data_IF_780123166424
#
_entry.id   IF_780123166424
#
_cell.length_a   1.000
_cell.length_b   1.000
_cell.length_c   1.000
_cell.angle_alpha   90.00
_cell.angle_beta   90.00
_cell.angle_gamma   90.00
#
_symmetry.space_group_name_H-M   'P 1'
#
loop_
_entity.id
_entity.type
_entity.pdbx_description
1 polymer ?
#
# COMPACT_ATOMS: atom_id res chain seq x y z
N UNK A 1 -14.53 -36.61 28.43
CA UNK A 1 -14.85 -36.06 26.54
C UNK A 1 -16.51 -36.24 27.01
N UNK A 2 -17.57 -37.03 27.98
CA UNK A 2 -18.63 -37.35 27.71
C UNK A 2 -19.48 -36.05 28.00
N UNK A 3 -18.92 -35.44 29.21
CA UNK A 3 -19.38 -34.49 30.20
C UNK A 3 -19.39 -33.46 29.47
N UNK A 4 -18.19 -33.16 28.75
CA UNK A 4 -17.93 -32.11 27.52
C UNK A 4 -19.19 -31.94 26.61
N UNK A 5 -19.21 -33.30 25.91
CA UNK A 5 -20.59 -33.12 25.04
C UNK A 5 -21.53 -32.89 24.94
N UNK A 6 -22.32 -32.89 26.45
CA UNK A 6 -23.41 -32.56 27.36
C UNK A 6 -23.85 -31.18 26.87
N UNK A 7 -22.51 -30.19 26.86
CA UNK A 7 -22.97 -29.06 26.94
C UNK A 7 -23.13 -28.16 25.33
N UNK A 8 -23.38 -26.95 25.13
CA UNK A 8 -22.99 -25.97 24.35
C UNK A 8 -22.25 -25.05 24.25
N UNK A 9 -21.49 -24.79 25.73
CA UNK A 9 -20.78 -24.24 26.00
C UNK A 9 -19.96 -24.41 27.14
N UNK A 10 -18.62 -24.66 26.76
CA UNK A 10 -17.66 -24.92 28.09
C UNK A 10 -16.93 -23.76 28.13
N UNK A 11 -16.76 -23.34 29.43
CA UNK A 11 -16.00 -21.88 29.69
C UNK A 11 -14.70 -22.95 30.32
N UNK A 12 -13.17 -22.41 30.14
CA UNK A 12 -12.13 -22.40 30.86
C UNK A 12 -11.60 -21.45 31.48
N UNK A 13 -11.32 -21.04 32.90
CA UNK A 13 -11.00 -20.22 33.98
C UNK A 13 -10.14 -20.88 34.85
N UNK A 14 -9.25 -20.52 33.98
CA UNK A 14 -7.42 -20.13 35.27
C UNK A 14 -7.39 -19.52 36.06
N UNK A 15 -6.49 -19.34 36.98
CA UNK A 15 -5.50 -18.40 37.57
C UNK A 15 -5.13 -17.48 36.36
N UNK A 16 -4.77 -16.40 36.59
CA UNK A 16 -3.86 -15.87 35.79
C UNK A 16 -2.28 -15.56 36.22
N UNK A 17 -1.88 -16.69 35.82
CA UNK A 17 -0.26 -16.95 37.05
C UNK A 17 0.47 -18.21 35.50
N UNK A 18 1.82 -18.57 35.89
CA UNK A 18 2.54 -19.49 34.97
C UNK A 18 1.84 -20.99 34.96
N UNK A 19 0.93 -20.74 36.08
CA UNK A 19 0.70 -22.41 36.38
C UNK A 19 -0.95 -22.83 35.57
N UNK A 20 -1.45 -21.52 35.67
CA UNK A 20 -2.81 -21.77 35.40
C UNK A 20 -2.59 -21.29 33.72
N UNK A 21 -1.54 -20.87 33.14
CA UNK A 21 -1.34 -20.58 32.05
C UNK A 21 -1.03 -22.45 31.06
N UNK A 22 -0.05 -22.64 31.79
CA UNK A 22 0.51 -23.69 31.83
C UNK A 22 -0.85 -25.15 31.41
N UNK A 23 -1.66 -25.00 32.94
CA UNK A 23 -3.03 -25.99 32.58
C UNK A 23 -3.84 -25.41 31.41
N UNK A 24 -4.19 -24.48 31.25
CA UNK A 24 -4.73 -23.79 29.75
C UNK A 24 -4.30 -24.21 28.54
N UNK A 25 -2.98 -24.66 28.43
CA UNK A 25 -2.13 -25.07 27.44
C UNK A 25 -2.41 -25.91 27.10
N UNK A 26 -2.47 -27.11 27.73
CA UNK A 26 -2.63 -28.07 28.47
C UNK A 26 -4.35 -28.42 27.72
N UNK A 27 -5.22 -27.94 28.71
CA UNK A 27 -6.54 -28.22 28.41
C UNK A 27 -7.09 -27.81 27.02
N UNK A 28 -6.52 -26.99 25.89
CA UNK A 28 -6.98 -26.46 25.15
C UNK A 28 -6.35 -27.51 23.45
N UNK A 29 -6.04 -28.48 24.04
CA UNK A 29 -4.72 -29.80 23.04
C UNK A 29 -6.38 -30.73 23.51
N UNK A 30 -6.95 -30.75 24.39
CA UNK A 30 -7.50 -31.87 24.80
C UNK A 30 -9.46 -31.78 24.60
N UNK A 31 -10.00 -30.44 24.35
CA UNK A 31 -11.19 -29.97 24.30
C UNK A 31 -11.72 -29.34 23.00
N UNK A 32 -13.16 -29.79 22.32
CA UNK A 32 -13.28 -29.48 21.16
C UNK A 32 -13.26 -27.58 21.32
N UNK A 33 -12.69 -27.45 20.23
CA UNK A 33 -12.12 -25.86 20.03
C UNK A 33 -13.74 -24.90 19.66
N UNK A 34 -14.86 -25.73 18.89
CA UNK A 34 -16.29 -24.91 18.64
C UNK A 34 -16.85 -24.44 19.53
N UNK A 35 -16.56 -25.14 20.51
CA UNK A 35 -17.53 -25.12 21.82
C UNK A 35 -17.11 -24.47 23.38
N UNK A 36 -15.37 -24.69 23.00
CA UNK A 36 -14.30 -24.12 24.19
C UNK A 36 -14.39 -22.56 24.50
N UNK A 37 -14.47 -22.12 25.38
CA UNK A 37 -14.43 -20.40 25.70
C UNK A 37 -12.83 -20.34 27.13
N UNK A 38 -11.96 -19.40 26.66
CA UNK A 38 -11.28 -18.93 27.36
C UNK A 38 -11.54 -17.77 28.67
N UNK A 39 -11.54 -17.70 29.63
CA UNK A 39 -11.26 -16.18 30.51
C UNK A 39 -9.89 -15.71 30.43
N UNK A 40 -10.43 -14.17 30.18
CA UNK A 40 -8.94 -13.06 30.68
C UNK A 40 -9.43 -12.76 31.70
N UNK A 41 -8.87 -13.13 32.84
CA UNK A 41 -9.01 -12.93 34.03
C UNK A 41 -8.03 -11.39 34.23
N UNK A 42 -9.23 -9.87 35.09
CA UNK A 42 -8.45 -8.89 35.36
C UNK A 42 -7.77 -9.18 36.38
N UNK A 43 -8.13 -10.16 37.32
CA UNK A 43 -7.24 -10.54 38.71
C UNK A 43 -6.28 -11.72 38.32
N UNK A 44 -5.56 -11.81 39.92
CA UNK A 44 -4.97 -13.52 39.05
C UNK A 44 -5.81 -14.36 39.45
N UNK A 45 -6.90 -14.15 40.14
CA UNK A 45 -7.58 -15.51 40.30
C UNK A 45 -8.89 -14.80 40.96
N UNK A 46 -9.93 -15.76 41.13
CA UNK A 46 -11.44 -15.10 41.45
C UNK A 46 -11.54 -14.89 42.33
N UNK A 47 -10.77 -15.43 43.33
CA UNK A 47 -11.40 -14.68 44.79
C UNK A 47 -10.53 -13.48 45.14
N UNK A 48 -9.41 -12.54 44.14
CA UNK A 48 -9.11 -11.43 44.42
C UNK A 48 -10.00 -10.71 43.85
N UNK A 49 -10.83 -10.89 43.20
CA UNK A 49 -12.14 -10.09 43.06
C UNK A 49 -13.27 -9.77 44.18
N UNK A 50 -13.56 -10.14 45.06
CA UNK A 50 -14.12 -10.16 46.17
C UNK A 50 -13.31 -9.94 47.40
N UNK A 51 -11.91 -9.88 47.63
CA UNK A 51 -11.00 -9.51 48.60
C UNK A 51 -10.85 -8.03 48.23
N UNK A 52 -11.18 -7.29 49.87
CA UNK A 52 -10.65 -5.59 49.29
C UNK A 52 -9.63 -5.24 49.27
N UNK A 53 -8.46 -6.30 49.41
CA UNK A 53 -7.25 -5.76 49.31
C UNK A 53 -6.77 -5.79 48.48
N UNK A 54 -7.46 -6.64 46.84
CA UNK A 54 -6.93 -6.47 45.74
C UNK A 54 -7.83 -6.00 44.70
N UNK A 55 -8.99 -5.31 44.96
CA UNK A 55 -10.46 -5.44 44.02
C UNK A 55 -10.48 -3.53 43.77
N UNK A 56 -9.38 -3.04 44.91
CA UNK A 56 -9.69 -1.77 45.18
C UNK A 56 -10.96 -0.87 45.58
N UNK A 57 -11.17 -1.94 47.06
CA UNK A 57 -12.66 -1.53 47.67
C UNK A 57 -13.89 -2.08 47.37
N UNK A 58 -14.01 -2.53 46.38
CA UNK A 58 -15.20 -2.74 45.56
C UNK A 58 -16.17 -3.74 46.76
N UNK A 59 -17.35 -3.92 46.60
CA UNK A 59 -18.12 -4.77 47.70
C UNK A 59 -18.19 -5.74 47.01
N UNK A 60 -18.16 -7.27 48.11
CA UNK A 60 -18.31 -8.56 47.18
C UNK A 60 -19.73 -8.57 46.14
N UNK A 61 -20.88 -7.39 45.66
CA UNK A 61 -21.74 -7.94 45.18
C UNK A 61 -21.29 -7.37 43.49
N UNK A 62 -20.13 -6.38 43.89
CA UNK A 62 -19.44 -5.49 42.49
C UNK A 62 -18.70 -6.44 42.30
N UNK A 63 -17.47 -7.66 42.98
CA UNK A 63 -17.08 -8.52 42.49
C UNK A 63 -17.56 -9.41 42.10
N UNK A 64 -18.93 -9.68 42.24
CA UNK A 64 -19.55 -11.02 41.78
C UNK A 64 -20.03 -10.56 40.74
N UNK A 65 -20.31 -9.50 40.29
CA UNK A 65 -20.88 -8.88 39.11
C UNK A 65 -19.82 -8.43 37.56
N UNK A 66 -18.41 -8.04 38.39
CA UNK A 66 -16.98 -8.45 37.52
C UNK A 66 -16.77 -10.20 37.09
N UNK A 67 -17.10 -10.55 37.87
CA UNK A 67 -16.81 -12.42 37.87
C UNK A 67 -17.60 -12.81 36.81
N UNK A 68 -19.19 -12.74 36.75
CA UNK A 68 -20.17 -13.00 36.48
C UNK A 68 -19.75 -12.14 34.47
N UNK A 69 -19.39 -10.81 34.29
CA UNK A 69 -19.07 -10.26 33.54
C UNK A 69 -17.35 -10.94 32.38
N UNK A 70 -16.70 -11.31 33.23
CA UNK A 70 -15.49 -11.81 32.71
C UNK A 70 -15.85 -13.52 32.00
N UNK A 71 -16.64 -13.90 32.68
CA UNK A 71 -16.46 -15.14 32.51
C UNK A 71 -17.59 -15.87 32.15
N UNK A 72 -19.05 -15.16 32.10
CA UNK A 72 -20.17 -15.44 31.19
C UNK A 72 -19.85 -14.78 29.87
N UNK A 73 -20.03 -13.07 29.85
CA UNK A 73 -19.60 -12.62 28.93
C UNK A 73 -18.74 -12.30 28.04
N UNK A 74 -17.33 -11.83 28.99
CA UNK A 74 -16.84 -11.42 27.96
C UNK A 74 -15.15 -12.85 27.95
N UNK A 75 -15.76 -13.81 28.57
CA UNK A 75 -15.21 -15.38 27.73
C UNK A 75 -15.33 -15.33 26.12
N UNK A 76 -14.13 -15.45 25.42
CA UNK A 76 -13.51 -15.64 24.09
C UNK A 76 -13.78 -16.92 24.13
N UNK A 77 -13.89 -17.31 22.44
CA UNK A 77 -13.57 -18.65 22.07
C UNK A 77 -12.25 -19.44 21.66
N UNK A 78 -12.04 -20.21 22.32
CA UNK A 78 -11.00 -21.34 21.86
C UNK A 78 -10.03 -20.43 21.01
N UNK A 79 -10.63 -20.79 19.75
CA UNK A 79 -10.29 -20.29 18.19
C UNK A 79 -11.51 -19.21 17.64
N UNK A 80 -10.23 -18.64 17.60
CA UNK A 80 -10.66 -17.08 16.54
C UNK A 80 -11.89 -17.67 15.01
N UNK A 81 -13.08 -17.86 15.15
CA UNK A 81 -13.47 -18.28 13.83
C UNK A 81 -13.86 -17.26 12.80
N UNK A 82 -13.31 -15.94 13.49
CA UNK A 82 -13.92 -14.78 12.77
C UNK A 82 -15.15 -14.44 12.39
N UNK A 83 -16.32 -14.41 13.83
CA UNK A 83 -17.02 -14.37 13.73
C UNK A 83 -17.58 -13.53 14.65
N UNK A 84 -18.11 -12.41 14.40
CA UNK A 84 -18.56 -11.36 15.30
C UNK A 84 -19.93 -10.98 15.45
N UNK A 85 -20.51 -10.56 16.55
CA UNK A 85 -22.03 -10.36 17.17
C UNK A 85 -21.87 -9.10 16.03
N UNK A 86 -23.47 -9.04 15.83
CA UNK A 86 -24.04 -7.51 14.90
C UNK A 86 -23.91 -6.53 16.06
N UNK A 87 -24.01 -6.63 17.22
CA UNK A 87 -24.15 -5.50 18.42
C UNK A 87 -22.52 -4.85 17.98
N UNK A 88 -21.55 -5.66 17.79
CA UNK A 88 -20.18 -5.11 17.45
C UNK A 88 -19.79 -4.29 16.09
N UNK A 89 -20.60 -4.10 15.30
CA UNK A 89 -20.23 -3.54 13.87
C UNK A 89 -20.70 -2.30 14.12
N UNK A 90 -21.28 -1.78 14.97
CA UNK A 90 -20.98 -0.09 15.14
C UNK A 90 -19.42 0.01 15.75
N UNK A 91 -19.20 -0.41 16.61
CA UNK A 91 -17.77 -0.17 16.83
C UNK A 91 -16.34 -0.13 15.54
N UNK A 92 -17.14 -1.32 14.79
CA UNK A 92 -15.97 -1.64 13.45
C UNK A 92 -16.77 -0.70 12.75
N UNK A 93 -17.16 -0.17 12.48
CA UNK A 93 -17.45 0.76 11.99
C UNK A 93 -17.13 2.62 11.72
N UNK A 94 -16.53 2.54 13.20
CA UNK A 94 -15.84 3.58 13.81
C UNK A 94 -14.42 3.36 13.65
N UNK A 95 -13.54 2.32 13.88
CA UNK A 95 -12.43 1.69 14.11
C UNK A 95 -12.00 1.54 11.85
N UNK A 96 -12.73 1.23 11.44
CA UNK A 96 -12.56 1.51 9.87
C UNK A 96 -12.35 3.26 9.55
N UNK A 97 -13.50 4.26 10.22
CA UNK A 97 -13.82 5.34 9.52
C UNK A 97 -12.17 6.26 10.75
N UNK A 98 -11.47 5.56 11.77
CA UNK A 98 -10.55 6.02 12.10
C UNK A 98 -9.06 5.69 10.94
N UNK A 99 -9.49 4.45 10.73
CA UNK A 99 -8.11 4.20 9.45
C UNK A 99 -7.57 5.41 8.55
N UNK A 100 -6.39 5.38 8.88
CA UNK A 100 -5.30 5.96 7.90
C UNK A 100 -5.46 6.31 6.63
N UNK A 101 -5.27 7.37 5.81
CA UNK A 101 -5.72 7.54 4.17
C UNK A 101 -4.21 7.52 3.71
N UNK A 102 -3.85 7.56 2.81
CA UNK A 102 -3.18 8.16 1.86
C UNK A 102 -2.94 8.51 0.97
N UNK A 103 -2.44 10.35 0.69
CA UNK A 103 -2.87 11.19 -0.45
C UNK A 103 -2.68 10.73 -1.88
N UNK A 104 -3.39 11.15 -2.43
CA UNK A 104 -3.07 11.06 -3.73
C UNK A 104 -1.84 11.98 -4.36
N UNK A 105 -1.17 11.09 -5.09
CA UNK A 105 0.31 12.55 -5.51
C UNK A 105 -0.68 13.72 -6.44
N UNK A 106 -0.17 15.08 -5.79
CA UNK A 106 -0.38 16.25 -6.50
C UNK A 106 -0.63 16.16 -8.04
N UNK A 107 0.64 15.49 -9.30
CA UNK A 107 -0.17 14.90 -10.13
C UNK A 107 -1.10 14.02 -10.43
N UNK A 108 -1.52 13.18 -9.86
CA UNK A 108 -3.51 12.98 -9.81
C UNK A 108 -4.14 13.48 -9.54
N UNK A 109 -4.22 14.79 -9.33
CA UNK A 109 -5.29 15.60 -8.43
C UNK A 109 -6.38 15.54 -9.21
N UNK A 110 -6.27 15.32 -10.95
CA UNK A 110 -7.50 14.90 -11.81
C UNK A 110 -8.39 13.48 -11.20
N UNK A 111 -7.76 12.26 -10.68
CA UNK A 111 -8.46 11.34 -9.74
C UNK A 111 -8.94 11.55 -8.60
N UNK A 112 -7.81 12.62 -7.80
CA UNK A 112 -7.69 12.61 -6.83
C UNK A 112 -9.33 13.18 -6.00
N UNK A 113 -9.72 14.27 -6.50
CA UNK A 113 -11.28 14.71 -6.06
C UNK A 113 -12.07 14.15 -6.29
N UNK A 114 -11.95 12.60 -6.60
CA UNK A 114 -13.16 11.64 -7.16
C UNK A 114 -13.52 10.58 -5.46
N UNK A 115 -11.96 10.91 -4.66
CA UNK A 115 -11.73 10.08 -3.66
C UNK A 115 -12.14 11.18 -2.23
N UNK A 116 -12.87 10.39 -1.01
CA UNK A 116 -12.79 10.92 -0.16
C UNK A 116 -11.56 11.85 0.62
N UNK A 117 -11.40 12.98 0.98
CA UNK A 117 -10.62 13.95 1.07
C UNK A 117 -9.41 13.78 0.13
N UNK A 118 -9.56 13.88 -0.97
CA UNK A 118 -8.54 13.16 -2.09
C UNK A 118 -7.41 12.42 -1.75
N UNK A 119 -7.73 11.15 -0.89
CA UNK A 119 -6.94 9.99 -0.14
C UNK A 119 -7.51 9.12 -0.61
N UNK A 120 -6.89 8.05 -0.67
CA UNK A 120 -7.17 6.33 -0.28
C UNK A 120 -6.49 6.08 0.96
N UNK A 121 -7.56 5.01 1.51
CA UNK A 121 -7.34 4.08 2.51
C UNK A 121 -6.25 3.30 2.39
N UNK A 122 -5.59 3.05 3.45
CA UNK A 122 -4.56 2.11 3.90
C UNK A 122 -4.83 0.66 4.02
N UNK A 123 -4.18 -0.06 3.20
CA UNK A 123 -4.97 -1.78 2.89
C UNK A 123 -6.08 -1.56 1.47
N UNK A 124 -5.74 -0.83 0.95
CA UNK A 124 -6.22 -1.20 -0.58
C UNK A 124 -5.38 -1.85 -1.06
N UNK A 125 -5.85 -2.45 -2.23
CA UNK A 125 -5.49 -3.22 -3.00
C UNK A 125 -5.35 -2.69 -4.73
N UNK A 126 -4.36 -1.84 -5.11
CA UNK A 126 -4.42 -1.20 -6.45
C UNK A 126 -3.96 -1.85 -7.99
N UNK A 127 -4.71 -2.19 -8.71
CA UNK A 127 -4.43 -2.74 -10.06
C UNK A 127 -4.32 -1.33 -10.54
N UNK A 128 -3.27 -0.98 -11.33
CA UNK A 128 -2.94 -0.17 -12.80
C UNK A 128 -2.89 -1.28 -13.56
N UNK A 129 -3.60 -1.13 -14.82
CA UNK A 129 -3.67 -2.19 -15.89
C UNK A 129 -3.50 -1.14 -17.34
N UNK A 130 -2.61 -1.32 -18.01
CA UNK A 130 -2.17 -1.21 -19.38
C UNK A 130 -0.95 -1.79 -19.77
N UNK A 131 -1.28 -1.36 -21.49
CA UNK A 131 -0.42 -1.91 -22.21
C UNK A 131 1.38 -1.93 -22.24
N UNK A 132 1.93 -1.92 -22.89
CA UNK A 132 3.16 -1.68 -22.66
C UNK A 132 3.24 -0.65 -23.72
N UNK A 133 4.25 0.27 -23.10
CA UNK A 133 4.79 1.46 -24.11
C UNK A 133 3.72 2.42 -23.90
N UNK A 134 2.80 2.99 -22.96
CA UNK A 134 1.87 3.63 -22.47
C UNK A 134 1.95 5.05 -21.54
N UNK A 135 3.17 4.43 -20.94
CA UNK A 135 3.69 4.88 -19.68
C UNK A 135 3.55 4.73 -18.21
N UNK A 136 2.99 3.65 -18.40
CA UNK A 136 2.83 2.34 -16.88
C UNK A 136 3.86 2.82 -15.78
N UNK A 137 5.18 2.51 -16.19
CA UNK A 137 6.49 3.14 -15.54
C UNK A 137 6.42 4.40 -15.06
N UNK A 138 6.44 5.28 -16.07
CA UNK A 138 6.39 6.75 -15.45
C UNK A 138 5.33 6.73 -14.56
N UNK A 139 4.51 6.53 -14.62
CA UNK A 139 3.12 6.82 -13.64
C UNK A 139 3.34 6.23 -12.25
N UNK A 140 4.14 4.88 -12.54
CA UNK A 140 4.42 4.37 -11.22
C UNK A 140 5.40 4.86 -10.43
N UNK A 141 6.38 4.81 -11.13
CA UNK A 141 7.46 5.48 -10.21
C UNK A 141 7.22 6.70 -10.00
N UNK A 142 6.83 7.57 -10.52
CA UNK A 142 6.25 9.33 -10.17
C UNK A 142 5.44 9.19 -8.64
N UNK A 143 4.41 8.60 -9.15
CA UNK A 143 4.05 7.73 -7.83
C UNK A 143 4.49 7.53 -6.56
N UNK A 144 5.00 6.66 -6.65
CA UNK A 144 6.00 6.21 -6.01
C UNK A 144 7.12 6.73 -5.09
N UNK A 145 7.81 8.17 -5.74
CA UNK A 145 8.34 9.08 -5.24
C UNK A 145 7.99 10.28 -4.52
N UNK A 146 6.54 10.64 -5.38
CA UNK A 146 6.04 11.49 -4.48
C UNK A 146 5.55 11.06 -3.19
N UNK A 147 5.35 9.52 -3.40
CA UNK A 147 4.76 9.09 -2.05
C UNK A 147 6.19 8.98 -0.60
N UNK A 148 7.16 8.70 -1.51
CA UNK A 148 8.36 8.69 -0.92
C UNK A 148 9.06 9.87 -0.04
N UNK A 149 8.33 10.88 -0.68
CA UNK A 149 8.31 12.26 0.17
C UNK A 149 7.26 12.98 0.66
N UNK A 150 6.22 12.21 0.39
CA UNK A 150 5.18 13.24 0.43
C UNK A 150 4.24 12.33 1.79
N UNK A 151 4.31 11.12 2.13
CA UNK A 151 3.39 10.70 2.52
C UNK A 151 4.26 9.56 3.87
N UNK A 152 3.80 9.55 5.19
CA UNK A 152 4.59 9.17 5.86
C UNK A 152 4.69 7.19 6.11
N UNK A 153 4.13 7.04 5.38
CA UNK A 153 4.56 5.46 4.89
C UNK A 153 5.68 4.88 3.95
N UNK A 154 6.41 4.47 5.05
CA UNK A 154 7.31 3.47 4.27
C UNK A 154 6.98 2.60 3.16
N UNK A 155 7.66 2.62 1.83
CA UNK A 155 7.31 1.74 0.87
C UNK A 155 8.64 0.48 0.48
N UNK A 156 8.04 -0.27 0.15
CA UNK A 156 8.97 -1.30 -0.72
C UNK A 156 8.44 -1.72 -2.08
N UNK A 157 9.98 -1.60 -2.63
CA UNK A 157 9.25 -1.90 -4.62
C UNK A 157 10.17 -3.50 -5.00
N UNK A 158 9.31 -4.19 -5.47
CA UNK A 158 9.65 -5.39 -6.00
C UNK A 158 9.17 -5.61 -6.90
N UNK A 159 10.60 -5.09 -8.41
CA UNK A 159 10.87 -4.83 -9.50
C UNK A 159 11.07 -5.96 -9.77
N UNK A 160 10.85 -6.74 -11.32
CA UNK A 160 11.19 -7.93 -11.41
C UNK A 160 11.50 -7.82 -13.03
N UNK A 161 11.17 -6.43 -13.51
CA UNK A 161 11.82 -5.65 -15.06
C UNK A 161 13.13 -5.42 -15.26
N UNK A 162 13.18 -4.93 -14.05
CA UNK A 162 14.71 -4.33 -14.01
C UNK A 162 15.21 -4.31 -12.86
N UNK A 163 17.09 -4.62 -12.62
CA UNK A 163 17.94 -4.65 -11.74
C UNK A 163 17.96 -3.66 -10.65
N UNK A 164 18.16 -3.93 -9.49
CA UNK A 164 18.83 -2.32 -8.76
C UNK A 164 20.11 -1.69 -9.55
N UNK A 165 20.52 -1.84 -10.35
CA UNK A 165 21.12 -0.81 -11.03
C UNK A 165 20.76 -0.31 -11.96
N UNK A 166 19.99 -0.92 -12.79
CA UNK A 166 19.00 0.05 -13.94
C UNK A 166 18.11 0.95 -12.86
N UNK A 167 17.38 0.29 -11.96
CA UNK A 167 16.64 1.47 -11.18
C UNK A 167 17.29 2.31 -10.45
N UNK A 168 18.16 2.42 -9.57
CA UNK A 168 18.81 3.23 -9.37
C UNK A 168 19.05 4.53 -10.45
N UNK A 169 19.35 4.29 -11.84
CA UNK A 169 19.45 5.26 -13.12
C UNK A 169 18.21 6.04 -13.09
N UNK A 170 17.40 5.03 -13.18
CA UNK A 170 16.42 5.76 -13.27
C UNK A 170 15.73 6.68 -12.56
N UNK A 171 15.86 6.06 -10.87
CA UNK A 171 15.28 7.09 -9.68
C UNK A 171 16.10 8.12 -9.73
N UNK A 172 17.33 8.27 -10.14
CA UNK A 172 18.79 9.41 -10.30
C UNK A 172 17.91 10.22 -11.34
N UNK A 173 17.77 9.75 -11.83
CA UNK A 173 17.04 10.60 -13.93
C UNK A 173 15.86 11.38 -13.43
N UNK A 174 14.78 10.45 -12.70
CA UNK A 174 13.85 11.17 -12.00
C UNK A 174 13.71 12.49 -11.09
N UNK A 175 14.72 12.11 -10.14
CA UNK A 175 15.29 13.06 -9.01
C UNK A 175 15.85 14.78 -9.54
N UNK A 176 16.84 14.02 -10.88
CA UNK A 176 17.48 15.08 -11.52
C UNK A 176 16.59 15.90 -12.81
N UNK A 177 15.57 15.35 -12.87
CA UNK A 177 14.54 16.09 -14.50
C UNK A 177 15.57 15.32 -15.87
N UNK A 178 16.63 14.89 -15.41
CA UNK A 178 16.91 14.65 -16.65
C UNK A 178 17.31 12.66 -16.92
N UNK A 179 17.12 12.52 -18.26
CA UNK A 179 16.90 11.20 -18.85
C UNK A 179 19.27 10.92 -19.10
N UNK A 180 19.27 10.18 -18.06
CA UNK A 180 20.87 10.24 -17.37
C UNK A 180 21.18 8.94 -18.67
N UNK A 181 20.68 8.02 -19.26
CA UNK A 181 20.61 7.15 -20.35
C UNK A 181 21.25 8.04 -21.86
N UNK A 182 20.68 8.93 -21.61
CA UNK A 182 21.24 9.81 -22.91
C UNK A 182 21.96 11.00 -22.95
N UNK A 183 23.10 11.04 -21.91
CA UNK A 183 24.30 11.33 -21.72
C UNK A 183 25.25 10.84 -22.44
N UNK A 184 25.70 11.91 -23.24
CA UNK A 184 26.77 10.82 -24.39
C UNK A 184 28.04 10.47 -23.41
N UNK A 185 28.99 9.87 -23.15
CA UNK A 185 30.05 8.98 -22.63
C UNK A 185 29.70 8.61 -21.28
N UNK A 186 30.80 7.10 -20.87
CA UNK A 186 30.24 6.82 -19.52
C UNK A 186 30.70 7.31 -18.13
N UNK A 187 31.53 8.25 -18.60
CA UNK A 187 32.56 8.92 -17.78
C UNK A 187 31.39 10.04 -17.44
N UNK A 188 31.03 10.67 -18.43
CA UNK A 188 29.84 12.09 -18.36
C UNK A 188 28.66 11.46 -17.38
N UNK A 189 28.29 10.49 -17.85
CA UNK A 189 26.98 9.74 -17.06
C UNK A 189 27.14 9.37 -15.61
N UNK A 190 28.80 9.20 -15.11
CA UNK A 190 29.18 8.74 -13.57
C UNK A 190 29.12 10.45 -13.28
N UNK A 191 29.85 11.09 -13.73
CA UNK A 191 30.16 12.51 -13.09
C UNK A 191 29.13 13.11 -12.80
N UNK A 192 27.75 13.25 -13.92
CA UNK A 192 26.81 13.80 -13.23
C UNK A 192 25.88 12.99 -12.14
N UNK A 193 26.38 12.00 -11.70
CA UNK A 193 25.33 11.79 -10.94
C UNK A 193 26.39 12.35 -9.58
N UNK A 194 27.80 12.00 -9.61
CA UNK A 194 28.44 12.48 -8.78
C UNK A 194 28.05 13.85 -7.94
N UNK A 195 28.26 14.83 -9.05
CA UNK A 195 27.75 16.25 -9.08
C UNK A 195 26.28 16.80 -9.06
N UNK A 196 25.19 15.57 -8.94
CA UNK A 196 23.71 15.91 -8.22
C UNK A 196 23.64 14.86 -7.02
N UNK A 197 24.45 14.65 -6.20
CA UNK A 197 24.64 13.13 -5.72
C UNK A 197 23.21 14.04 -4.50
N UNK A 198 23.31 15.01 -3.93
CA UNK A 198 23.14 15.75 -2.80
C UNK A 198 21.41 15.70 -3.33
N UNK A 199 21.11 15.66 -4.75
CA UNK A 199 19.38 16.27 -5.20
C UNK A 199 18.98 14.92 -5.26
N UNK A 200 20.02 13.44 -5.53
CA UNK A 200 19.69 12.02 -5.86
C UNK A 200 19.24 11.56 -3.90
N UNK A 201 20.73 12.22 -3.08
CA UNK A 201 20.36 11.57 -1.77
C UNK A 201 19.14 12.14 -1.38
N UNK A 202 18.40 13.07 -1.49
CA UNK A 202 17.20 13.98 -0.49
C UNK A 202 16.02 12.67 -0.71
N UNK A 203 16.43 12.39 -2.25
CA UNK A 203 14.97 11.67 -2.57
C UNK A 203 15.43 10.10 -1.82
N UNK A 204 16.33 9.57 -2.12
CA UNK A 204 16.75 7.91 -1.35
C UNK A 204 16.68 8.01 0.24
N UNK A 205 16.92 9.15 1.09
CA UNK A 205 17.32 9.12 2.47
C UNK A 205 16.56 10.33 2.98
N UNK A 206 16.36 9.89 3.74
CA UNK A 206 15.74 10.75 5.16
C UNK A 206 17.14 11.94 5.74
N UNK A 207 16.29 12.71 6.13
CA UNK A 207 16.90 13.65 7.54
C UNK A 207 17.73 12.80 8.22
N UNK A 208 17.28 12.20 9.07
CA UNK A 208 17.73 11.03 10.15
C UNK A 208 18.54 9.85 9.35
N UNK A 209 19.13 10.16 8.01
CA UNK A 209 19.89 8.80 7.16
C UNK A 209 19.35 7.53 7.24
N UNK A 210 17.97 7.57 6.88
CA UNK A 210 17.22 6.11 6.89
C UNK A 210 16.35 5.86 5.58
N UNK A 211 16.75 5.15 5.16
CA UNK A 211 15.96 5.05 3.60
C UNK A 211 14.81 5.23 3.40
N UNK A 212 14.45 5.61 2.37
CA UNK A 212 12.63 6.26 2.19
C UNK A 212 11.68 5.13 1.66
N UNK A 213 12.39 4.17 1.14
CA UNK A 213 11.87 3.13 0.72
C UNK A 213 12.84 1.62 0.48
N UNK A 214 12.25 0.80 0.57
CA UNK A 214 13.53 -0.40 0.15
C UNK A 214 13.36 -1.47 -1.13
N UNK A 215 13.93 -1.74 -1.80
CA UNK A 215 14.23 -2.14 -3.33
C UNK A 215 14.59 -4.00 -2.51
N UNK A 216 13.67 -5.10 -3.50
CA UNK A 216 13.28 -6.08 -3.32
C UNK A 216 14.20 -6.39 -4.79
N UNK A 217 15.76 -6.96 -4.71
CA UNK A 217 15.96 -7.38 -6.07
C UNK A 217 15.98 -8.65 -6.50
N UNK A 218 15.55 -9.39 -5.17
CA UNK A 218 15.33 -11.03 -5.89
C UNK A 218 13.73 -11.66 -5.80
N UNK A 219 13.77 -12.44 -6.89
CA UNK A 219 12.54 -12.96 -7.08
C UNK A 219 12.60 -14.34 -5.68
N UNK A 220 11.90 -14.44 -4.70
CA UNK A 220 11.64 -15.87 -3.85
C UNK A 220 11.67 -16.52 -4.90
N UNK A 221 12.21 -18.23 -4.32
CA UNK A 221 12.17 -19.19 -4.80
C UNK A 221 11.15 -20.19 -4.91
N UNK A 222 10.09 -19.21 -3.84
CA UNK A 222 8.66 -20.40 -2.98
C UNK A 222 7.73 -19.33 -2.67
N UNK A 223 6.67 -20.26 -2.65
CA UNK A 223 5.82 -19.52 -1.74
C UNK A 223 5.87 -19.08 -0.43
N UNK A 224 6.62 -19.97 0.52
CA UNK A 224 6.61 -19.93 1.80
C UNK A 224 7.97 -19.01 2.07
N UNK A 225 8.52 -18.61 1.28
CA UNK A 225 10.01 -17.66 1.08
C UNK A 225 9.14 -16.30 0.79
N UNK A 226 8.89 -16.22 -0.17
CA UNK A 226 7.81 -15.20 -0.13
C UNK A 226 6.80 -14.07 0.52
N UNK A 227 6.19 -15.24 1.90
CA UNK A 227 5.65 -14.93 2.59
C UNK A 227 6.51 -14.56 3.61
N UNK A 228 7.55 -15.13 4.41
CA UNK A 228 8.55 -14.90 5.23
C UNK A 228 8.84 -13.39 4.42
N UNK A 229 9.79 -12.99 3.49
CA UNK A 229 9.82 -12.05 2.92
C UNK A 229 8.82 -10.77 3.01
N UNK A 230 7.85 -10.75 2.66
CA UNK A 230 7.17 -10.00 2.50
C UNK A 230 6.38 -9.52 4.39
N UNK A 231 6.40 -10.71 5.23
CA UNK A 231 6.40 -10.51 6.45
C UNK A 231 7.83 -10.44 7.20
N UNK A 232 8.73 -9.87 6.82
CA UNK A 232 9.88 -9.14 7.59
C UNK A 232 9.79 -7.27 6.91
N UNK A 233 9.52 -7.20 5.58
CA UNK A 233 9.51 -6.14 5.41
C UNK A 233 8.00 -5.48 5.59
N UNK A 234 7.23 -6.11 6.27
CA UNK A 234 6.24 -5.51 7.63
C UNK A 234 6.28 -5.31 8.92
N UNK A 235 6.89 -6.42 9.45
CA UNK A 235 6.93 -6.65 10.57
C UNK A 235 8.10 -6.03 11.30
N UNK A 236 9.46 -6.05 10.37
CA UNK A 236 10.93 -5.87 11.14
C UNK A 236 11.02 -4.01 9.89
N UNK A 237 10.45 -4.04 8.55
CA UNK A 237 11.29 -2.65 7.86
C UNK A 237 9.58 -1.99 8.09
N UNK A 238 8.82 -2.13 9.21
CA UNK A 238 7.52 -1.41 8.99
C UNK A 238 7.05 -0.55 7.51
N UNK A 239 7.19 -1.66 6.43
CA UNK A 239 6.87 -1.48 5.31
C UNK A 239 4.92 -1.12 5.02
N UNK A 240 4.33 -0.34 4.83
CA UNK A 240 2.91 0.17 4.82
C UNK A 240 2.13 -0.01 3.07
N UNK A 241 3.36 -0.06 2.40
CA UNK A 241 3.07 0.26 0.87
C UNK A 241 3.80 -0.54 0.51
N UNK A 242 3.34 -1.54 -0.74
CA UNK A 242 4.21 -2.98 -1.54
C UNK A 242 3.75 -2.65 -2.98
N UNK A 243 5.12 -2.09 -3.41
CA UNK A 243 4.67 -1.80 -5.29
C UNK A 243 5.19 -3.15 -5.89
N UNK A 244 4.33 -3.82 -6.61
CA UNK A 244 5.04 -5.05 -7.32
C UNK A 244 5.06 -5.00 -8.94
N UNK A 245 5.85 -4.98 -9.72
CA UNK A 245 5.83 -4.71 -11.13
C UNK A 245 6.73 -6.03 -11.73
N UNK A 246 6.26 -6.56 -12.76
CA UNK A 246 4.96 -6.95 -12.81
C UNK A 246 4.41 -8.31 -11.62
N UNK A 247 3.01 -8.03 -11.20
CA UNK A 247 2.56 -8.62 -10.14
C UNK A 247 2.61 -10.58 -10.45
N UNK A 248 2.21 -10.23 -12.26
CA UNK A 248 2.10 -11.58 -12.82
C UNK A 248 3.70 -12.50 -12.73
N UNK A 249 4.82 -11.86 -12.89
CA UNK A 249 6.49 -12.42 -12.16
C UNK A 249 6.26 -12.88 -11.43
N UNK A 250 6.01 -12.57 -9.68
CA UNK A 250 5.55 -12.52 -8.81
C UNK A 250 4.82 -14.48 -8.54
N UNK A 251 3.29 -14.19 -9.27
CA UNK A 251 2.53 -15.05 -9.39
C UNK A 251 3.34 -16.30 -9.41
N UNK A 252 4.45 -16.50 -10.74
CA UNK A 252 4.78 -17.09 -11.87
C UNK A 252 5.93 -18.10 -10.58
N UNK A 253 6.10 -17.87 -9.57
CA UNK A 253 6.40 -18.67 -8.29
C UNK A 253 5.47 -19.52 -7.87
N UNK A 254 4.17 -20.10 -8.11
CA UNK A 254 3.13 -20.93 -7.97
C UNK A 254 4.07 -22.29 -9.24
N UNK A 255 4.39 -21.71 -10.21
CA UNK A 255 5.18 -22.55 -11.23
C UNK A 255 3.71 -23.60 -11.91
N UNK A 256 2.51 -22.98 -11.87
CA UNK A 256 1.14 -23.18 -12.72
C UNK A 256 0.31 -24.00 -11.57
N UNK A 257 0.84 -24.09 -10.24
CA UNK A 257 0.01 -24.42 -9.19
C UNK A 257 -1.29 -24.06 -8.78
N UNK A 258 -2.31 -24.39 -9.38
CA UNK A 258 -3.86 -23.50 -8.99
C UNK A 258 -3.87 -23.03 -7.45
N UNK A 259 -3.19 -24.23 -6.44
CA UNK A 259 -3.11 -23.97 -4.99
C UNK A 259 -2.57 -22.95 -4.66
N UNK A 260 -1.08 -22.98 -5.17
CA UNK A 260 0.12 -21.71 -4.64
C UNK A 260 -0.84 -20.59 -5.37
N UNK A 261 -0.87 -20.56 -6.49
CA UNK A 261 -1.50 -19.30 -6.69
C UNK A 261 -3.05 -18.45 -5.75
N UNK A 262 -3.77 -19.64 -5.67
CA UNK A 262 -4.50 -19.14 -4.72
C UNK A 262 -4.48 -19.10 -3.05
N UNK A 263 -3.18 -19.79 -2.80
CA UNK A 263 -2.48 -19.63 -1.39
C UNK A 263 -2.18 -18.12 -1.37
N UNK A 264 -1.05 -17.67 -2.68
CA UNK A 264 -0.42 -16.22 -2.66
C UNK A 264 -1.68 -15.50 -2.57
N UNK A 265 -2.83 -15.25 -3.23
CA UNK A 265 -3.61 -14.40 -3.08
C UNK A 265 -4.31 -13.99 -1.86
N UNK A 266 -4.75 -15.12 -1.51
CA UNK A 266 -5.11 -15.32 -0.07
C UNK A 266 -4.03 -14.80 1.07
N UNK A 267 -2.94 -14.57 1.18
CA UNK A 267 -2.17 -13.98 1.82
C UNK A 267 -1.99 -12.60 1.45
N UNK A 268 -1.80 -12.28 0.21
CA UNK A 268 -2.03 -10.54 0.09
C UNK A 268 -3.21 -9.93 0.46
N UNK A 269 -4.24 -11.09 0.25
CA UNK A 269 -5.63 -10.33 1.13
C UNK A 269 -5.22 -10.46 2.60
N UNK A 270 -4.67 -11.21 3.15
CA UNK A 270 -4.72 -10.88 4.78
C UNK A 270 -3.51 -10.24 4.91
N UNK A 271 -2.35 -9.63 4.22
CA UNK A 271 -1.74 -8.56 3.96
C UNK A 271 -2.37 -7.24 4.28
N UNK A 272 -3.16 -7.29 3.63
CA UNK A 272 -4.13 -5.82 3.03
C UNK A 272 -5.07 -5.87 4.46
N UNK A 273 -5.83 -6.74 4.35
CA UNK A 273 -6.65 -6.49 5.74
C UNK A 273 -6.41 -6.57 7.07
N UNK A 274 -5.39 -7.35 7.67
CA UNK A 274 -5.10 -7.46 8.93
C UNK A 274 -4.16 -6.93 9.09
N UNK A 275 -2.97 -6.38 8.13
CA UNK A 275 -1.77 -5.57 8.14
C UNK A 275 -2.06 -4.01 7.51
N UNK A 276 -3.27 -3.89 7.44
CA UNK A 276 -3.26 -2.65 6.74
C UNK A 276 -2.38 -1.77 5.52
N UNK A 277 -1.43 -3.12 5.01
CA UNK A 277 -0.76 -2.58 3.71
C UNK A 277 -1.66 -2.42 2.32
N UNK A 278 -0.90 -1.13 1.86
CA UNK A 278 -1.17 -0.71 0.54
C UNK A 278 -0.58 -1.87 -0.31
N UNK A 279 -1.24 -2.26 -1.47
CA UNK A 279 -0.67 -3.23 -2.57
C UNK A 279 -1.02 -2.52 -3.63
N UNK A 280 0.08 -2.06 -4.39
CA UNK A 280 -0.18 -1.02 -5.85
C UNK A 280 0.62 -2.11 -6.76
N UNK A 281 -0.27 -3.23 -7.52
CA UNK A 281 0.07 -4.15 -8.29
C UNK A 281 -0.13 -3.60 -10.26
N UNK A 282 0.94 -3.63 -10.93
CA UNK A 282 1.14 -4.06 -11.99
C UNK A 282 0.88 -5.11 -12.85
N UNK A 283 -0.16 -4.62 -13.86
CA UNK A 283 -0.53 -5.28 -14.66
C UNK A 283 -0.38 -5.34 -16.23
N UNK A 284 0.19 -6.38 -17.19
CA UNK A 284 -0.10 -5.89 -18.51
C UNK A 284 -1.34 -6.29 -19.15
N UNK A 285 -2.05 -5.90 -20.24
CA UNK A 285 -3.13 -6.38 -21.17
C UNK A 285 -2.86 -7.34 -22.00
N UNK A 286 -3.55 -8.39 -22.28
CA UNK A 286 -3.71 -9.09 -23.88
C UNK A 286 -3.04 -7.90 -24.73
N UNK A 287 -2.41 -8.95 -25.44
CA UNK A 287 -2.28 -8.13 -27.21
C UNK A 287 -3.66 -7.58 -27.91
N UNK A 288 -4.71 -7.56 -28.10
CA UNK A 288 -6.01 -7.48 -28.34
C UNK A 288 -6.98 -7.28 -27.73
N UNK A 289 -7.35 -6.04 -27.24
CA UNK A 289 -8.44 -5.27 -26.57
C UNK A 289 -9.57 -5.81 -26.97
N UNK A 290 -10.25 -6.05 -25.53
CA UNK A 290 -11.84 -6.11 -26.22
C UNK A 290 -12.30 -5.62 -26.76
N UNK A 291 -12.27 -3.82 -27.03
CA UNK A 291 -12.75 -3.33 -27.24
C UNK A 291 -12.09 -3.17 -29.07
N UNK A 292 -11.56 -3.30 -29.38
CA UNK A 292 -10.83 -3.47 -30.44
C UNK A 292 -9.61 -2.61 -30.71
N UNK A 293 -8.43 -3.23 -31.35
CA UNK A 293 -7.53 -2.11 -31.17
C UNK A 293 -6.51 -2.73 -30.30
N UNK A 294 -5.31 -1.79 -30.32
CA UNK A 294 -4.39 -1.51 -29.29
C UNK A 294 -4.34 -0.37 -27.79
N UNK A 295 -4.73 -0.92 -26.88
CA UNK A 295 -4.54 0.50 -25.80
C UNK A 295 -3.28 1.56 -26.31
N UNK A 296 -2.24 1.16 -26.74
CA UNK A 296 -1.24 1.96 -27.25
C UNK A 296 -1.14 2.94 -28.49
N UNK A 297 -2.57 2.02 -29.09
CA UNK A 297 -2.94 3.23 -30.14
C UNK A 297 -4.35 4.44 -29.63
N UNK A 298 -4.24 3.93 -28.02
CA UNK A 298 -5.54 5.19 -27.60
C UNK A 298 -6.82 4.68 -27.51
N UNK A 299 -6.80 3.07 -27.92
CA UNK A 299 -7.84 2.20 -27.81
C UNK A 299 -8.26 2.20 -26.08
N UNK A 300 -9.33 2.30 -25.77
CA UNK A 300 -9.81 2.27 -24.44
C UNK A 300 -9.88 1.18 -23.56
N UNK A 301 -8.95 0.93 -22.85
CA UNK A 301 -8.45 -0.20 -21.79
C UNK A 301 -9.40 -0.27 -20.82
N UNK A 302 -10.23 -1.68 -20.80
CA UNK A 302 -11.19 -2.17 -19.60
C UNK A 302 -10.42 -2.96 -18.75
N UNK A 303 -11.01 -3.67 -17.24
CA UNK A 303 -10.74 -4.30 -16.47
C UNK A 303 -10.31 -6.02 -17.53
N UNK A 304 -11.08 -6.27 -18.36
CA UNK A 304 -11.21 -7.57 -18.79
C UNK A 304 -10.11 -7.80 -19.76
N UNK A 305 -9.49 -6.98 -20.34
CA UNK A 305 -7.90 -6.88 -21.06
C UNK A 305 -6.70 -7.10 -19.94
N UNK A 306 -6.51 -7.32 -18.91
CA UNK A 306 -5.68 -7.70 -18.06
C UNK A 306 -5.31 -8.74 -18.23
N UNK A 307 -4.09 -9.23 -18.67
CA UNK A 307 -3.57 -10.44 -18.53
C UNK A 307 -3.03 -10.98 -16.76
N UNK A 308 -3.41 -12.53 -16.58
CA UNK A 308 -3.27 -13.19 -15.54
C UNK A 308 -4.29 -13.41 -14.81
N UNK A 309 -5.69 -13.05 -15.41
CA UNK A 309 -6.53 -13.99 -14.91
C UNK A 309 -7.61 -12.84 -14.16
N UNK A 310 -9.02 -13.13 -13.79
CA UNK A 310 -10.21 -12.43 -13.25
C UNK A 310 -9.95 -12.29 -12.13
N UNK A 311 -9.17 -13.07 -11.32
CA UNK A 311 -8.91 -12.61 -9.68
C UNK A 311 -8.39 -11.93 -9.34
N UNK A 312 -7.27 -11.67 -9.84
CA UNK A 312 -6.37 -10.01 -9.45
C UNK A 312 -7.83 -8.79 -10.00
N UNK A 313 -8.20 -8.78 -10.68
CA UNK A 313 -8.73 -8.28 -10.81
C UNK A 313 -10.06 -7.64 -10.07
N UNK A 314 -10.36 -9.14 -9.52
CA UNK A 314 -11.92 -8.77 -8.73
C UNK A 314 -11.44 -8.83 -7.56
N UNK A 315 -10.09 -9.36 -6.83
CA UNK A 315 -9.39 -8.79 -5.48
C UNK A 315 -8.59 -7.42 -5.47
N UNK A 316 -8.54 -7.10 -6.68
CA UNK A 316 -8.15 -5.61 -6.40
C UNK A 316 -10.25 -4.33 -6.01
N UNK A 317 -9.12 -3.42 -4.67
CA UNK A 317 -10.29 -2.37 -4.37
C UNK A 317 -10.37 -1.66 -5.27
N UNK A 318 -9.06 -1.33 -6.33
CA UNK A 318 -9.17 0.07 -7.18
C UNK A 318 -8.67 -0.29 -7.86
N UNK A 319 -9.10 -0.50 -9.09
CA UNK A 319 -8.85 -1.16 -10.68
C UNK A 319 -8.83 0.12 -11.50
N UNK A 320 -7.46 0.64 -11.93
CA UNK A 320 -6.97 1.77 -12.72
C UNK A 320 -6.62 1.51 -14.17
N UNK A 321 -6.86 1.94 -15.47
CA UNK A 321 -6.75 1.49 -16.49
C UNK A 321 -5.85 2.65 -17.02
N UNK A 322 -4.68 2.24 -17.83
CA UNK A 322 -4.16 3.32 -18.52
C UNK A 322 -3.71 3.29 -20.05
N UNK A 323 -4.47 3.75 -20.81
CA UNK A 323 -4.10 4.56 -22.19
C UNK A 323 -3.53 5.20 -23.13
N UNK A 324 -3.06 5.41 -24.09
CA UNK A 324 -2.09 6.49 -24.83
C UNK A 324 -2.02 6.11 -26.31
N UNK A 325 -2.52 6.78 -27.27
CA UNK A 325 -1.78 6.97 -28.72
C UNK A 325 -0.93 7.54 -28.90
N UNK A 326 0.06 6.91 -28.59
CA UNK A 326 1.95 6.69 -29.13
C UNK A 326 1.99 7.29 -30.58
N UNK A 327 1.08 6.76 -31.52
CA UNK A 327 0.91 7.37 -32.72
C UNK A 327 0.05 8.26 -33.27
N UNK A 328 -0.01 8.96 -32.53
CA UNK A 328 -0.78 10.35 -32.84
C UNK A 328 -0.02 11.00 -33.55
N UNK A 329 -0.31 11.98 -34.60
CA UNK A 329 0.18 12.49 -35.34
C UNK A 329 0.73 14.30 -34.46
N UNK A 330 -0.31 14.30 -33.45
CA UNK A 330 -0.45 15.92 -32.81
C UNK A 330 0.47 15.36 -31.72
N UNK A 331 1.38 16.31 -31.13
CA UNK A 331 2.36 15.77 -30.39
C UNK A 331 1.94 15.72 -28.82
N UNK A 332 0.69 16.73 -28.78
CA UNK A 332 0.20 16.32 -27.24
C UNK A 332 -0.35 15.19 -26.48
N UNK A 333 -1.26 14.87 -28.05
CA UNK A 333 -2.07 13.73 -27.99
C UNK A 333 -1.22 12.40 -27.54
N UNK A 334 0.27 12.35 -28.37
CA UNK A 334 0.96 11.05 -28.52
C UNK A 334 1.87 11.41 -27.00
N UNK A 335 2.33 12.12 -26.39
CA UNK A 335 2.84 12.57 -24.84
C UNK A 335 1.47 12.55 -23.90
N UNK A 336 -0.18 12.49 -23.77
CA UNK A 336 -0.64 12.25 -22.91
C UNK A 336 -1.30 10.80 -23.11
N UNK A 337 -1.19 10.48 -21.29
CA UNK A 337 -1.23 9.46 -20.78
C UNK A 337 -3.08 9.65 -20.17
N UNK A 338 -3.87 8.89 -20.78
CA UNK A 338 -5.28 8.71 -19.90
C UNK A 338 -5.24 7.63 -18.68
N UNK A 339 -5.34 8.14 -17.46
CA UNK A 339 -5.99 7.41 -16.69
C UNK A 339 -7.36 7.03 -16.49
N UNK A 340 -8.00 5.94 -16.39
CA UNK A 340 -9.24 5.43 -15.89
C UNK A 340 -9.78 4.60 -14.74
N UNK A 341 -10.14 4.77 -13.82
CA UNK A 341 -10.84 4.07 -12.50
C UNK A 341 -12.14 3.81 -12.99
N UNK A 342 -11.69 2.27 -13.13
CA UNK A 342 -12.80 1.42 -13.55
C UNK A 342 -13.48 0.98 -12.52
N UNK A 343 -13.12 0.93 -11.19
CA UNK A 343 -13.73 0.36 -9.90
C UNK A 343 -12.73 1.05 -8.56
N UNK A 344 -13.53 1.00 -7.42
CA UNK A 344 -13.51 1.89 -6.42
C UNK A 344 -14.43 1.34 -5.35
N UNK A 345 -14.03 0.07 -4.63
CA UNK A 345 -14.93 -0.86 -3.40
C UNK A 345 -15.54 0.74 -2.66
N UNK A 346 -14.68 1.56 -2.21
CA UNK A 346 -15.36 2.17 -0.70
C UNK A 346 -15.50 2.91 -1.37
N UNK A 347 -15.24 4.20 -2.50
CA UNK A 347 -15.47 5.84 -2.12
C UNK A 347 -16.67 5.59 -4.14
N UNK A 348 -17.17 4.33 -4.16
CA UNK A 348 -17.77 3.28 -5.41
C UNK A 348 -17.87 4.72 -6.71
N UNK A 349 -16.35 4.88 -6.96
CA UNK A 349 -16.19 5.50 -8.13
C UNK A 349 -16.01 4.92 -9.08
N UNK A 350 -16.48 5.30 -10.39
CA UNK A 350 -15.91 4.29 -11.51
C UNK A 350 -15.98 5.61 -12.81
N UNK A 351 -15.22 5.04 -13.86
CA UNK A 351 -15.58 6.09 -15.31
C UNK A 351 -14.80 7.45 -15.46
N UNK A 352 -14.40 7.71 -14.49
CA UNK A 352 -13.90 8.82 -13.94
C UNK A 352 -12.40 8.79 -14.56
N UNK A 353 -11.37 10.33 -15.04
CA UNK A 353 -10.18 10.03 -15.82
C UNK A 353 -9.47 11.18 -15.57
N UNK A 354 -8.22 10.68 -15.31
CA UNK A 354 -7.30 12.11 -15.54
C UNK A 354 -6.88 12.15 -16.83
N UNK A 355 -5.87 13.03 -17.23
CA UNK A 355 -5.02 13.10 -18.35
C UNK A 355 -3.66 13.62 -17.82
N UNK A 356 -2.65 12.99 -18.22
CA UNK A 356 -1.12 13.70 -17.81
C UNK A 356 -0.35 13.51 -18.88
N UNK A 357 0.00 14.91 -18.80
CA UNK A 357 1.03 14.90 -20.03
C UNK A 357 2.53 14.49 -19.64
N UNK A 358 3.21 14.10 -20.74
CA UNK A 358 4.41 13.79 -19.80
C UNK A 358 5.72 14.82 -20.73
N UNK A 359 6.15 15.46 -20.21
CA UNK A 359 6.90 16.70 -20.42
C UNK A 359 8.57 15.98 -20.95
N UNK A 360 8.97 15.67 -22.01
CA UNK A 360 10.32 14.71 -22.26
C UNK A 360 11.60 15.79 -21.84
N UNK A 361 11.88 17.23 -21.67
CA UNK A 361 12.60 18.12 -21.23
C UNK A 361 12.77 17.78 -19.71
N UNK A 362 11.50 17.93 -19.25
CA UNK A 362 11.87 17.89 -17.68
C UNK A 362 12.02 15.99 -16.86
N UNK A 363 11.99 15.07 -18.04
CA UNK A 363 11.40 13.75 -17.67
C UNK A 363 10.42 13.53 -16.76
N UNK A 364 9.35 14.35 -16.99
CA UNK A 364 8.19 14.23 -15.93
C UNK A 364 6.74 14.49 -16.09
N UNK A 365 5.73 13.54 -15.42
CA UNK A 365 4.57 13.67 -15.52
C UNK A 365 3.67 15.27 -14.80
N UNK A 366 2.82 15.64 -15.79
CA UNK A 366 2.21 16.87 -15.22
C UNK A 366 0.69 16.34 -15.25
N UNK A 367 -0.10 17.15 -14.57
CA UNK A 367 -1.93 17.26 -15.00
C UNK A 367 -1.89 17.75 -15.90
N UNK A 368 -2.82 17.48 -17.52
CA UNK A 368 -2.76 17.86 -18.05
C UNK A 368 -2.89 19.67 -18.58
N UNK A 369 -4.10 19.82 -17.46
CA UNK A 369 -4.81 21.09 -17.50
C UNK A 369 -4.08 21.60 -16.86
N UNK A 370 -2.94 21.59 -16.09
CA UNK A 370 -1.55 22.30 -15.45
C UNK A 370 -0.64 22.65 -16.83
N UNK A 371 -0.23 21.02 -17.78
CA UNK A 371 0.55 21.65 -18.68
C UNK A 371 -0.01 22.15 -20.16
N UNK A 372 -1.05 22.44 -19.82
CA UNK A 372 -1.77 23.33 -21.03
C UNK A 372 -1.96 24.93 -20.48
N UNK A 373 -2.00 25.20 -19.59
CA UNK A 373 -2.03 26.39 -18.28
C UNK A 373 -0.42 27.03 -18.29
N UNK A 374 0.76 26.58 -18.57
CA UNK A 374 1.85 26.70 -18.27
C UNK A 374 2.47 26.53 -19.60
N UNK A 375 1.58 25.88 -21.10
CA UNK A 375 1.88 25.45 -22.47
C UNK A 375 3.03 25.07 -22.45
N UNK A 376 3.21 24.35 -21.80
CA UNK A 376 4.53 23.21 -21.55
C UNK A 376 5.26 22.61 -22.80
N UNK A 377 4.05 22.46 -23.71
CA UNK A 377 4.09 21.72 -25.05
C UNK A 377 4.75 22.95 -26.39
N UNK A 378 4.71 24.21 -26.12
CA UNK A 378 5.03 25.21 -27.55
C UNK A 378 6.48 25.01 -27.44
N UNK A 379 7.45 24.25 -26.53
CA UNK A 379 9.00 24.57 -26.69
C UNK A 379 9.01 23.19 -27.10
N UNK A 380 8.32 22.28 -27.04
CA UNK A 380 8.60 20.51 -27.22
C UNK A 380 7.73 20.23 -28.76
N UNK A 381 6.74 20.82 -29.32
CA UNK A 381 6.24 20.58 -30.36
C UNK A 381 6.81 20.82 -32.10
N UNK A 382 6.82 19.30 -32.66
CA UNK A 382 8.33 19.14 -33.17
C UNK A 382 9.02 18.61 -33.48
N UNK A 383 9.61 18.59 -31.96
CA UNK A 383 10.87 17.69 -31.79
C UNK A 383 10.84 16.39 -32.26
N UNK A 384 11.50 16.18 -32.22
CA UNK A 384 12.20 14.40 -32.33
C UNK A 384 12.44 14.21 -31.52
N UNK A 385 12.58 12.77 -30.82
CA UNK A 385 13.41 12.31 -29.82
C UNK A 385 14.80 12.34 -29.77
N UNK A 386 15.67 12.79 -31.17
CA UNK A 386 16.98 13.04 -31.11
C UNK A 386 17.33 14.46 -30.75
N UNK A 387 15.88 15.31 -30.79
CA UNK A 387 16.62 16.99 -30.98
C UNK A 387 16.22 17.18 -28.95
N UNK A 388 15.54 16.46 -28.13
CA UNK A 388 15.38 16.58 -27.22
C UNK A 388 16.99 17.18 -26.14
N UNK A 389 17.15 18.27 -25.69
CA UNK A 389 18.43 18.99 -25.51
C UNK A 389 17.45 19.38 -24.52
N UNK A 390 18.07 18.87 -23.13
CA UNK A 390 17.52 18.68 -21.71
C UNK A 390 18.18 20.09 -21.67
N UNK A 391 17.67 20.86 -21.12
CA UNK A 391 18.24 22.56 -20.79
C UNK A 391 18.51 22.28 -19.49
N UNK A 392 19.72 22.20 -19.40
CA UNK A 392 20.65 22.62 -18.24
C UNK A 392 19.78 22.76 -16.75
N UNK A 393 19.45 24.01 -16.97
CA UNK A 393 18.96 25.17 -16.26
C UNK A 393 17.34 24.67 -15.04
N UNK A 394 16.70 23.17 -15.35
CA UNK A 394 15.45 22.94 -15.03
C UNK A 394 15.81 22.19 -13.95
N UNK A 395 16.83 22.65 -12.55
CA UNK A 395 16.61 21.83 -11.50
C UNK A 395 15.00 20.82 -11.12
N UNK A 396 15.41 20.02 -10.17
CA UNK A 396 14.55 18.87 -9.75
C UNK A 396 13.77 20.46 -8.18
N UNK A 397 12.97 21.31 -9.10
CA UNK A 397 11.98 22.00 -7.84
C UNK A 397 11.45 21.42 -6.74
N UNK A 398 12.07 20.22 -6.18
CA UNK A 398 10.91 19.49 -4.83
C UNK A 398 9.85 20.23 -3.93
N UNK A 399 9.94 21.49 -4.40
CA UNK A 399 9.39 22.67 -3.33
C UNK A 399 7.88 22.74 -4.45
N UNK A 400 7.91 22.30 -5.81
CA UNK A 400 6.67 23.71 -6.39
C UNK A 400 5.85 22.22 -7.14
N UNK A 401 4.76 21.67 -6.56
CA UNK A 401 3.55 22.74 -6.81
C UNK A 401 3.79 23.40 -5.48
N UNK A 402 3.86 25.04 -5.12
CA UNK A 402 4.13 25.43 -3.65
C UNK A 402 2.66 25.73 -3.07
N UNK A 403 3.26 26.55 -2.35
CA UNK A 403 2.07 26.39 -1.30
C UNK A 403 1.14 27.84 -1.68
N UNK A 404 1.44 28.67 -2.59
CA UNK A 404 0.64 29.73 -2.97
C UNK A 404 -0.24 29.98 -4.12
N UNK A 405 -1.00 28.94 -4.40
CA UNK A 405 -1.97 28.89 -5.68
C UNK A 405 -3.04 27.79 -5.04
N UNK A 406 -3.48 27.23 -3.82
CA UNK A 406 -4.63 26.80 -3.61
C UNK A 406 -4.99 27.66 -2.16
N UNK A 407 -6.07 27.98 -3.06
CA UNK A 407 -6.74 28.66 -1.35
C UNK A 407 -6.56 29.08 -0.31
N UNK A 408 -6.40 29.49 0.81
CA UNK A 408 -6.16 29.68 2.20
C UNK A 408 -7.69 28.34 2.59
N UNK A 409 -7.84 26.94 2.88
CA UNK A 409 -8.60 27.12 4.17
C UNK A 409 -7.97 26.06 5.26
N UNK A 410 -7.20 26.81 6.24
CA UNK A 410 -6.71 26.70 6.95
C UNK A 410 -6.36 24.98 8.11
N UNK A 411 -6.88 24.14 7.53
CA UNK A 411 -6.81 22.83 8.25
C UNK A 411 -6.00 21.51 8.38
N UNK A 412 -5.14 22.08 7.12
CA UNK A 412 -4.22 21.17 6.60
C UNK A 412 -2.91 21.46 7.65
N UNK A 413 -2.59 22.41 8.44
CA UNK A 413 -1.18 22.18 8.87
C UNK A 413 -1.00 21.66 10.31
N UNK A 414 -2.72 22.03 11.02
CA UNK A 414 -2.68 21.04 12.46
C UNK A 414 -2.48 19.80 12.51
N UNK A 415 -2.56 18.89 11.27
CA UNK A 415 -2.79 17.37 11.13
C UNK A 415 -0.83 17.11 11.11
N UNK A 416 -0.23 17.74 10.72
CA UNK A 416 1.31 17.85 10.59
C UNK A 416 1.86 17.84 11.71
N UNK A 417 1.54 19.00 12.57
CA UNK A 417 2.48 18.80 13.68
C UNK A 417 1.95 17.84 15.05
N UNK A 418 0.85 17.24 14.68
CA UNK A 418 0.09 16.48 15.94
C UNK A 418 1.11 14.79 15.22
N UNK A 419 1.17 14.65 14.26
CA UNK A 419 1.78 13.45 13.90
C UNK A 419 3.21 13.29 14.14
N UNK A 420 4.13 14.90 14.22
CA UNK A 420 5.35 14.97 14.41
C UNK A 420 5.92 14.82 16.01
N UNK A 421 4.97 14.88 16.67
CA UNK A 421 5.11 14.82 17.91
C UNK A 421 4.23 13.26 18.72
N UNK A 422 4.27 12.49 18.15
CA UNK A 422 4.35 11.37 18.55
C UNK A 422 5.82 10.39 18.59
N UNK A 423 6.03 10.35 19.89
CA UNK A 423 7.38 10.15 20.74
C UNK A 423 7.25 8.66 20.29
N UNK A 424 7.40 7.42 19.81
CA UNK A 424 7.67 6.32 19.52
C UNK A 424 8.91 5.91 21.05
N UNK A 425 7.75 5.73 21.63
CA UNK A 425 8.77 5.13 23.23
C UNK A 425 9.32 3.50 22.41
N UNK A 426 10.76 3.19 22.11
CA UNK A 426 11.30 1.91 22.15
C UNK A 426 11.11 1.29 23.56
N UNK A 427 10.04 -0.28 23.21
CA UNK A 427 10.20 -0.78 23.80
C UNK A 427 11.03 -1.75 23.80
N UNK A 428 12.31 -2.34 24.94
CA UNK A 428 13.17 -2.72 25.33
C UNK A 428 12.35 -4.41 24.87
N UNK A 429 12.67 -5.18 23.69
CA UNK A 429 12.25 -6.11 23.31
C UNK A 429 13.55 -7.12 24.15
N UNK A 430 13.17 -7.98 24.81
CA UNK A 430 14.08 -9.42 25.50
C UNK A 430 14.25 -10.30 24.50
N UNK A 431 15.91 -10.46 24.80
CA UNK A 431 16.57 -11.57 23.52
C UNK A 431 15.86 -13.15 23.33
N UNK A 432 15.56 -13.84 22.28
CA UNK A 432 15.35 -14.94 21.94
C UNK A 432 15.56 -15.12 20.81
#
# INVERSE_FOLDING_TARGET
YEWVNKHQKVVICTDNDKAGNEALENVKKVLPSEKTFVVSLRHKDLNEYIDPRYNGGDSIADGNIKITQDVYWDSKPLEDYGVIGSDQLRQKARDRLNQDKIPFPKFLSGLAKHFTDGSMWTGEWVNLIAPTSVGKSSVTDAWMIDWSLNSPYRQAVMSYEAGAEDYGVKVSSLATGKAIFKIEGKENRIKFIDDNADIIDKLLITEDGLPRFDFIESLPTSVEKLKKQIMYLIKIRNIRVLWIDPILDLLAIAKGSKADYDDIILFFENVRTNHHVTIMSILHTRKSLSSGGNGSDGAEVSEEDAYGGRELISKGTINITASRNKNAEDWVERNTTKLTIRKSRTDQVTGVHALLFYRAKANKLYPFEYAEEHDFWKDEIGMKVEDIIIDDDVGFDLAIIGDDDLGDDGDGEQIFEELSNSTVTLVDVPDW
#
